data_IF_339766719656
#
_entry.id   IF_339766719656
#
_cell.length_a   1.000
_cell.length_b   1.000
_cell.length_c   1.000
_cell.angle_alpha   90.00
_cell.angle_beta   90.00
_cell.angle_gamma   90.00
#
_symmetry.space_group_name_H-M   'P 1'
#
loop_
_entity.id
_entity.type
_entity.pdbx_description
1 polymer ?
#
# COMPACT_ATOMS: atom_id res chain seq x y z
N UNK A 1 -56.84 3.67 -12.48
CA UNK A 1 -55.67 3.69 -11.08
C UNK A 1 -54.31 3.49 -12.28
N UNK A 2 -53.66 4.48 -12.44
CA UNK A 2 -52.67 4.78 -13.56
C UNK A 2 -51.27 4.34 -13.04
N UNK A 3 -50.63 3.38 -13.03
CA UNK A 3 -49.23 3.37 -12.14
C UNK A 3 -48.37 3.85 -13.28
N UNK A 4 -47.78 5.09 -12.57
CA UNK A 4 -46.52 5.44 -13.09
C UNK A 4 -45.26 4.98 -12.74
N UNK A 5 -44.98 3.84 -13.85
CA UNK A 5 -43.63 3.29 -13.95
C UNK A 5 -42.41 4.73 -14.08
N UNK A 6 -41.85 4.74 -12.90
CA UNK A 6 -40.74 5.48 -12.71
C UNK A 6 -40.08 5.19 -13.61
N UNK A 7 -39.18 5.74 -14.30
CA UNK A 7 -37.87 5.20 -15.32
C UNK A 7 -36.97 5.34 -14.27
N UNK A 8 -35.76 4.66 -14.42
CA UNK A 8 -34.71 4.48 -13.30
C UNK A 8 -33.77 5.58 -14.11
N UNK A 9 -33.24 6.56 -13.41
CA UNK A 9 -32.30 7.79 -14.16
C UNK A 9 -30.95 7.28 -14.55
N UNK A 10 -30.60 6.79 -15.42
CA UNK A 10 -29.21 6.68 -15.58
C UNK A 10 -28.37 7.36 -14.95
N UNK A 11 -26.93 6.48 -14.66
CA UNK A 11 -26.43 6.96 -13.49
C UNK A 11 -25.42 7.96 -13.98
N UNK A 12 -25.29 9.51 -13.95
CA UNK A 12 -24.58 10.41 -14.25
C UNK A 12 -23.21 10.07 -14.34
N UNK A 13 -22.49 10.48 -15.22
CA UNK A 13 -20.76 10.28 -15.34
C UNK A 13 -20.30 10.72 -14.11
N UNK A 14 -19.81 9.83 -13.26
CA UNK A 14 -18.63 10.81 -12.36
C UNK A 14 -18.40 11.62 -13.10
N UNK A 15 -17.76 12.35 -12.93
CA UNK A 15 -16.57 13.64 -13.26
C UNK A 15 -15.28 12.95 -13.17
N UNK A 16 -14.03 12.54 -13.67
CA UNK A 16 -12.52 12.19 -13.37
C UNK A 16 -12.35 13.31 -12.14
N UNK A 17 -11.95 12.33 -10.90
CA UNK A 17 -11.50 13.26 -9.33
C UNK A 17 -10.27 14.01 -10.44
N UNK A 18 -10.07 15.13 -9.85
CA UNK A 18 -8.90 15.86 -9.91
C UNK A 18 -7.98 16.14 -8.84
N UNK A 19 -6.99 16.82 -8.67
CA UNK A 19 -6.05 17.22 -7.77
C UNK A 19 -6.79 18.53 -6.59
N UNK A 20 -7.89 19.41 -7.34
CA UNK A 20 -8.85 20.44 -6.39
C UNK A 20 -9.64 19.64 -5.78
N UNK A 21 -9.92 18.65 -6.49
CA UNK A 21 -11.28 17.69 -5.63
C UNK A 21 -10.44 16.94 -4.23
N UNK A 22 -9.23 16.69 -4.25
CA UNK A 22 -7.77 16.11 -3.30
C UNK A 22 -7.71 17.61 -1.87
N UNK A 23 -7.40 18.54 -2.61
CA UNK A 23 -7.25 19.61 -1.88
C UNK A 23 -8.81 19.81 -1.26
N UNK A 24 -9.33 19.86 -1.63
CA UNK A 24 -10.92 20.56 -0.95
C UNK A 24 -11.52 19.16 0.22
N UNK A 25 -11.21 18.23 -0.01
CA UNK A 25 -11.20 17.32 0.42
C UNK A 25 -10.55 17.35 1.72
N UNK A 26 -8.87 17.47 1.70
CA UNK A 26 -8.20 17.46 2.92
C UNK A 26 -8.28 18.50 3.64
N UNK A 27 -8.88 19.75 3.15
CA UNK A 27 -8.71 21.37 3.63
C UNK A 27 -10.33 20.95 4.21
N UNK A 28 -11.49 20.28 4.20
CA UNK A 28 -12.86 19.94 4.71
C UNK A 28 -12.50 18.88 5.74
N UNK A 29 -11.32 18.01 5.93
CA UNK A 29 -11.42 17.06 7.26
C UNK A 29 -11.20 17.25 8.11
N UNK A 30 -11.74 16.54 8.88
CA UNK A 30 -11.61 17.30 10.85
C UNK A 30 -11.23 15.96 11.39
N UNK A 31 -9.76 15.33 10.36
CA UNK A 31 -9.09 14.46 10.95
C UNK A 31 -7.66 14.90 10.88
N UNK A 32 -7.66 16.19 10.44
CA UNK A 32 -5.90 16.82 9.98
C UNK A 32 -5.91 18.32 10.99
N UNK A 33 -5.10 18.12 11.78
CA UNK A 33 -4.73 19.06 12.75
C UNK A 33 -4.62 20.48 11.89
N UNK A 34 -5.45 21.84 11.92
CA UNK A 34 -5.28 23.00 10.52
C UNK A 34 -3.34 22.87 10.40
N UNK A 35 -2.24 22.68 11.17
CA UNK A 35 -0.78 23.06 10.06
C UNK A 35 -0.76 21.80 9.83
N UNK A 36 -1.20 20.76 9.79
CA UNK A 36 -1.52 18.98 8.86
C UNK A 36 -2.22 19.82 7.88
N UNK A 37 -3.60 20.46 7.83
CA UNK A 37 -4.21 20.53 6.31
C UNK A 37 -3.36 21.83 5.66
N UNK A 38 -2.95 22.75 5.97
CA UNK A 38 -2.25 23.92 5.38
C UNK A 38 -0.54 23.26 5.01
N UNK A 39 -0.29 22.49 5.61
CA UNK A 39 1.09 21.70 5.01
C UNK A 39 0.75 20.71 3.73
N UNK A 40 -0.50 19.72 3.81
CA UNK A 40 -0.65 19.00 2.77
C UNK A 40 -1.33 20.04 1.62
N UNK A 41 -2.20 20.90 1.75
CA UNK A 41 -2.74 22.20 0.90
C UNK A 41 -1.26 22.65 0.06
N UNK A 42 -0.07 22.76 0.98
CA UNK A 42 0.85 23.05 -0.16
C UNK A 42 1.42 22.39 -0.76
N UNK A 43 1.74 20.79 -0.33
CA UNK A 43 1.98 20.00 -1.22
C UNK A 43 1.27 19.41 -2.63
N UNK A 44 0.18 19.43 -2.47
CA UNK A 44 -0.80 19.28 -3.26
C UNK A 44 -1.06 20.33 -4.44
N UNK A 45 -0.77 22.32 -4.03
CA UNK A 45 -0.49 23.10 -4.52
C UNK A 45 0.53 23.60 -5.42
N UNK A 46 2.04 22.54 -4.90
CA UNK A 46 2.96 22.23 -6.06
C UNK A 46 2.87 21.75 -6.93
N UNK A 47 1.27 20.36 -7.41
CA UNK A 47 1.35 20.15 -8.03
C UNK A 47 1.02 20.69 -9.65
N UNK A 48 0.76 22.11 -9.80
CA UNK A 48 0.77 22.72 -10.57
C UNK A 48 1.83 23.22 -11.57
N UNK A 49 3.34 22.92 -10.73
CA UNK A 49 4.28 23.49 -10.91
C UNK A 49 4.79 22.20 -12.02
N UNK A 50 4.70 21.15 -11.11
CA UNK A 50 5.71 19.61 -11.21
C UNK A 50 4.83 19.06 -12.51
N UNK A 51 3.33 19.41 -12.46
CA UNK A 51 2.59 18.82 -13.76
C UNK A 51 2.42 19.71 -14.74
N UNK A 52 3.21 20.96 -14.90
CA UNK A 52 3.42 21.69 -16.13
C UNK A 52 1.98 22.18 -16.34
N UNK A 53 0.78 22.42 -15.26
CA UNK A 53 -0.46 22.67 -15.35
C UNK A 53 -0.55 23.77 -15.17
N UNK A 54 -1.74 25.01 -15.33
CA UNK A 54 -2.02 26.10 -15.02
C UNK A 54 -2.99 25.97 -13.78
N UNK A 55 -3.78 24.84 -13.68
CA UNK A 55 -4.67 24.75 -12.46
C UNK A 55 -5.05 23.16 -11.85
N UNK A 56 -5.16 23.00 -10.81
CA UNK A 56 -5.13 21.80 -9.96
C UNK A 56 -6.52 21.24 -10.60
N UNK A 57 -7.29 21.17 -11.04
CA UNK A 57 -8.25 21.12 -11.74
C UNK A 57 -8.16 20.47 -13.05
N UNK A 58 -6.90 20.84 -13.82
CA UNK A 58 -6.12 19.93 -14.63
C UNK A 58 -5.30 18.97 -14.41
N UNK A 59 -4.79 18.79 -13.30
CA UNK A 59 -3.89 17.67 -12.95
C UNK A 59 -4.94 16.65 -12.64
N UNK A 60 -4.81 15.44 -13.07
CA UNK A 60 -5.94 13.71 -12.50
C UNK A 60 -5.38 13.70 -10.96
N UNK A 61 -6.46 13.31 -10.62
CA UNK A 61 -6.36 12.92 -9.19
C UNK A 61 -6.27 10.90 -9.76
N UNK A 62 -5.04 10.17 -9.50
CA UNK A 62 -5.10 8.76 -10.11
C UNK A 62 -3.55 8.61 -9.27
N UNK A 63 -4.05 7.43 -8.22
CA UNK A 63 -2.68 7.05 -7.01
C UNK A 63 -2.16 6.49 -8.30
N UNK A 64 -2.07 5.50 -8.70
CA UNK A 64 -1.73 4.53 -10.28
C UNK A 64 -0.42 5.89 -10.97
N UNK A 65 -1.44 6.25 -11.84
CA UNK A 65 -0.76 7.33 -12.74
C UNK A 65 0.64 8.48 -11.65
N UNK A 66 0.00 8.97 -10.90
CA UNK A 66 0.86 9.54 -9.93
C UNK A 66 2.32 8.28 -9.51
N UNK A 67 2.30 7.18 -9.02
CA UNK A 67 3.36 6.25 -8.64
C UNK A 67 3.82 5.94 -9.80
N UNK A 68 3.74 6.11 -10.70
CA UNK A 68 4.27 5.85 -11.86
C UNK A 68 4.71 6.72 -12.94
N UNK A 69 4.82 8.34 -12.65
CA UNK A 69 5.10 9.49 -12.88
C UNK A 69 6.24 9.76 -12.15
N UNK A 70 5.61 9.65 -10.78
CA UNK A 70 7.05 9.87 -9.73
C UNK A 70 7.03 8.32 -8.69
N UNK A 71 8.28 7.74 -9.26
CA UNK A 71 8.78 6.50 -8.73
C UNK A 71 9.88 7.00 -7.51
N UNK A 72 9.78 6.31 -6.21
CA UNK A 72 10.90 6.20 -4.53
C UNK A 72 12.08 6.62 -5.80
N UNK A 73 12.99 5.84 -6.74
CA UNK A 73 14.06 6.45 -6.91
C UNK A 73 14.11 7.64 -8.34
N UNK A 74 13.37 8.33 -8.63
CA UNK A 74 12.73 9.31 -9.66
C UNK A 74 13.30 10.69 -9.40
N UNK A 75 14.27 10.52 -8.40
CA UNK A 75 14.66 12.11 -7.72
C UNK A 75 15.44 13.20 -9.25
N UNK A 76 14.76 13.80 -9.62
CA UNK A 76 14.92 14.69 -9.99
C UNK A 76 15.51 16.38 -9.22
N UNK A 77 17.00 16.78 -9.84
CA UNK A 77 17.60 18.01 -8.53
C UNK A 77 16.98 19.23 -9.65
N UNK A 78 16.46 19.59 -10.86
CA UNK A 78 16.26 20.59 -11.09
C UNK A 78 14.65 21.02 -10.51
N UNK A 79 13.63 19.58 -10.02
CA UNK A 79 12.27 19.68 -9.46
C UNK A 79 12.31 20.15 -7.77
N UNK A 80 13.40 19.02 -7.46
CA UNK A 80 13.40 19.08 -5.78
C UNK A 80 15.50 19.73 -5.02
N UNK A 81 14.78 20.09 -4.31
CA UNK A 81 16.31 20.75 -3.31
C UNK A 81 17.28 19.20 -2.74
N UNK A 82 16.30 18.24 -3.35
CA UNK A 82 17.10 16.59 -2.40
C UNK A 82 16.23 15.42 -2.64
N UNK A 83 17.14 14.18 -2.45
CA UNK A 83 16.55 13.32 -2.56
C UNK A 83 15.14 13.03 -1.24
N UNK A 84 16.16 13.70 0.22
CA UNK A 84 14.71 13.45 0.80
C UNK A 84 13.64 14.20 0.72
N UNK A 85 13.51 15.24 0.41
CA UNK A 85 12.55 16.54 0.00
C UNK A 85 11.64 15.99 -1.45
N UNK A 86 12.03 14.94 -2.09
CA UNK A 86 11.62 14.27 -2.79
C UNK A 86 11.04 13.28 -2.68
N UNK A 87 10.87 12.34 -1.60
CA UNK A 87 10.35 11.59 -0.75
C UNK A 87 9.36 11.85 0.01
N UNK A 88 10.01 12.54 0.95
CA UNK A 88 8.79 13.90 1.79
C UNK A 88 7.25 13.83 0.84
N UNK A 89 8.13 14.91 0.18
CA UNK A 89 6.60 15.48 -1.01
C UNK A 89 5.80 14.18 -1.38
N UNK A 90 6.26 13.33 -1.99
CA UNK A 90 5.99 12.22 -2.50
C UNK A 90 5.06 11.39 -1.49
N UNK A 91 5.69 11.12 -0.39
CA UNK A 91 4.87 10.54 1.04
C UNK A 91 3.65 10.90 0.97
N UNK A 92 3.51 12.13 1.44
CA UNK A 92 2.46 13.19 1.83
C UNK A 92 1.58 13.13 0.03
N UNK A 93 1.48 13.47 -0.82
CA UNK A 93 0.67 13.22 -1.88
C UNK A 93 0.06 11.84 -1.90
N UNK A 94 0.98 10.74 -1.98
CA UNK A 94 0.04 9.51 -1.56
C UNK A 94 -0.53 9.64 -0.63
N UNK A 95 -0.29 9.65 0.52
CA UNK A 95 -1.30 9.77 1.93
C UNK A 95 -2.65 10.86 1.45
N UNK A 96 -2.27 11.73 1.12
CA UNK A 96 -3.82 12.81 0.25
C UNK A 96 -4.51 11.62 -0.40
N UNK A 97 -3.87 11.07 -1.47
CA UNK A 97 -4.47 10.71 -2.75
C UNK A 97 -5.34 9.02 -2.46
N UNK A 98 -4.52 8.88 -0.74
CA UNK A 98 -4.97 7.64 -0.82
C UNK A 98 -6.49 7.76 0.64
N UNK A 99 -6.35 9.10 1.40
CA UNK A 99 -7.05 9.46 2.19
C UNK A 99 -8.56 9.43 0.98
N UNK A 100 -8.43 10.51 0.06
CA UNK A 100 -9.45 10.77 -0.75
C UNK A 100 -10.26 9.45 -1.50
N UNK A 101 -9.33 8.70 -1.83
CA UNK A 101 -9.79 7.42 -2.22
C UNK A 101 -10.36 6.50 -1.47
N UNK A 102 -10.33 6.73 0.19
CA UNK A 102 -10.86 6.07 1.23
C UNK A 102 -10.29 5.02 1.23
N UNK A 103 -9.00 4.45 0.35
CA UNK A 103 -7.92 3.56 0.98
C UNK A 103 -7.37 3.53 1.87
N UNK A 104 -7.21 5.01 2.66
CA UNK A 104 -6.83 4.88 3.91
C UNK A 104 -7.52 4.45 4.93
N UNK A 105 -8.89 4.96 4.67
CA UNK A 105 -10.10 4.16 5.92
C UNK A 105 -10.09 3.09 5.29
N UNK A 106 -10.38 2.54 4.78
CA UNK A 106 -10.24 0.99 4.14
C UNK A 106 -9.14 0.43 4.85
N UNK A 107 -8.16 0.69 4.56
CA UNK A 107 -6.46 0.13 5.35
C UNK A 107 -6.98 0.33 6.68
N UNK A 108 -7.26 0.96 7.83
CA UNK A 108 -7.59 1.60 8.81
C UNK A 108 -8.28 0.32 9.73
N UNK A 109 -9.95 0.54 9.06
CA UNK A 109 -10.58 -0.83 9.05
C UNK A 109 -10.05 -1.84 9.09
N UNK A 110 -9.57 -2.47 7.70
CA UNK A 110 -8.96 -3.78 7.85
C UNK A 110 -7.92 -3.83 8.65
N UNK A 111 -7.12 -3.28 9.26
CA UNK A 111 -6.25 -3.60 10.63
C UNK A 111 -6.71 -3.02 11.75
N UNK A 112 -7.97 -2.75 12.10
CA UNK A 112 -8.71 -2.60 13.25
C UNK A 112 -9.46 -3.84 13.43
N UNK A 113 -9.45 -4.77 12.48
CA UNK A 113 -10.69 -5.77 12.22
C UNK A 113 -10.17 -6.83 13.70
N UNK A 114 -10.37 -7.56 14.08
CA UNK A 114 -10.22 -8.66 15.41
C UNK A 114 -10.56 -9.82 14.79
N UNK A 115 -10.13 -10.09 14.20
CA UNK A 115 -10.14 -11.50 13.02
C UNK A 115 -9.10 -12.47 13.32
N UNK A 116 -8.87 -13.94 13.06
CA UNK A 116 -7.61 -14.48 12.98
C UNK A 116 -5.73 -13.83 12.51
N UNK A 117 -6.46 -13.29 11.32
CA UNK A 117 -4.83 -12.62 11.56
C UNK A 117 -4.21 -11.30 12.61
N UNK A 118 -4.90 -10.70 13.06
CA UNK A 118 -5.52 -9.83 14.46
C UNK A 118 -4.66 -10.89 15.58
N UNK A 119 -5.26 -11.91 15.97
CA UNK A 119 -4.96 -12.82 16.64
C UNK A 119 -3.41 -13.53 16.59
N UNK A 120 -3.27 -14.19 15.32
CA UNK A 120 -2.13 -14.13 14.91
C UNK A 120 -0.77 -13.48 14.96
N UNK A 121 -0.60 -12.27 14.96
CA UNK A 121 0.11 -11.14 15.13
C UNK A 121 0.05 -10.99 16.21
N UNK A 122 -0.84 -10.67 17.34
CA UNK A 122 -0.67 -11.02 18.97
C UNK A 122 0.04 -11.72 19.55
N UNK A 123 -0.32 -12.92 19.39
CA UNK A 123 0.01 -13.91 19.97
C UNK A 123 2.22 -13.74 19.43
N UNK A 124 2.33 -13.88 18.05
CA UNK A 124 3.23 -13.83 17.11
C UNK A 124 4.31 -12.86 18.49
N UNK A 125 3.63 -11.32 18.07
CA UNK A 125 4.47 -10.33 18.92
C UNK A 125 4.73 -10.38 20.17
N UNK A 126 4.08 -11.05 20.82
CA UNK A 126 4.03 -11.28 22.80
C UNK A 126 5.09 -12.71 22.95
N UNK A 127 5.50 -13.55 21.91
CA UNK A 127 6.50 -14.74 21.60
C UNK A 127 7.95 -13.99 21.63
N UNK A 128 7.35 -12.68 20.53
CA UNK A 128 9.24 -12.44 19.91
C UNK A 128 9.63 -11.46 21.45
N UNK A 129 8.43 -10.74 22.20
CA UNK A 129 9.10 -9.96 22.97
C UNK A 129 9.49 -10.70 23.90
N UNK A 130 9.10 -11.97 25.06
CA UNK A 130 9.27 -12.66 25.24
C UNK A 130 10.75 -13.16 25.15
N UNK A 131 11.33 -13.38 23.80
CA UNK A 131 11.79 -14.03 23.57
C UNK A 131 13.54 -12.84 22.48
N UNK A 132 13.25 -12.06 22.89
CA UNK A 132 14.17 -10.64 22.74
C UNK A 132 13.92 -10.61 21.13
N UNK A 133 13.32 -10.99 20.44
CA UNK A 133 13.11 -10.92 18.74
C UNK A 133 12.77 -9.13 18.61
N UNK A 134 13.02 -9.21 17.13
CA UNK A 134 12.45 -7.82 16.85
C UNK A 134 11.31 -7.93 16.26
N UNK A 135 9.94 -6.78 16.83
CA UNK A 135 8.74 -6.70 16.62
C UNK A 135 8.45 -6.43 14.85
N UNK A 136 9.79 -5.75 14.36
CA UNK A 136 9.71 -5.17 12.94
C UNK A 136 9.92 -6.45 12.28
N UNK A 137 10.31 -7.66 12.65
CA UNK A 137 10.18 -8.93 11.88
C UNK A 137 8.89 -9.30 11.28
N UNK A 138 7.67 -8.63 12.16
CA UNK A 138 6.39 -8.81 11.51
C UNK A 138 5.92 -7.85 10.60
N UNK A 139 6.14 -6.90 9.92
CA UNK A 139 6.31 -5.43 9.30
C UNK A 139 6.04 -6.57 7.94
N UNK A 140 6.58 -7.62 7.28
CA UNK A 140 6.26 -8.58 6.06
C UNK A 140 4.63 -8.97 6.60
N UNK A 141 4.89 -9.82 7.68
CA UNK A 141 3.39 -10.97 7.79
C UNK A 141 2.10 -9.54 8.08
N UNK A 142 2.13 -8.30 8.68
CA UNK A 142 1.10 -7.67 8.55
C UNK A 142 0.80 -7.07 6.88
N UNK A 143 1.99 -6.76 6.39
CA UNK A 143 2.06 -6.46 4.52
C UNK A 143 1.03 -7.58 4.03
N UNK A 144 1.41 -9.13 4.56
CA UNK A 144 0.47 -10.04 4.18
C UNK A 144 -1.16 -10.03 4.23
N UNK A 145 -1.54 -10.24 5.44
CA UNK A 145 -2.79 -9.53 6.14
C UNK A 145 -3.48 -8.73 5.59
N UNK A 146 -2.76 -7.80 5.26
CA UNK A 146 -3.68 -6.28 4.41
C UNK A 146 -4.08 -7.10 3.10
N UNK A 147 -3.53 -7.78 2.30
CA UNK A 147 -3.30 -8.59 1.21
C UNK A 147 -4.47 -9.36 1.03
N UNK A 148 -4.55 -10.47 2.10
CA UNK A 148 -5.01 -11.49 2.31
C UNK A 148 -6.89 -11.05 3.14
N UNK A 149 -6.36 -9.94 3.28
CA UNK A 149 -8.06 -9.20 4.73
C UNK A 149 -8.90 -8.72 3.35
N UNK A 150 -8.08 -8.57 2.12
CA UNK A 150 -8.67 -7.42 0.74
C UNK A 150 -9.78 -8.37 0.09
N UNK A 151 -8.86 -9.96 0.23
CA UNK A 151 -9.36 -11.31 -0.69
C UNK A 151 -10.72 -11.73 0.75
N UNK A 152 -10.46 -11.31 1.93
CA UNK A 152 -11.16 -12.10 2.71
C UNK A 152 -10.78 -13.58 3.17
N UNK A 153 -9.53 -13.87 2.71
CA UNK A 153 -9.08 -14.76 3.75
C UNK A 153 -8.48 -14.94 5.08
N UNK A 154 -8.62 -16.01 5.81
CA UNK A 154 -8.04 -16.28 6.99
C UNK A 154 -6.57 -16.67 6.42
N UNK A 155 -5.61 -16.86 8.07
CA UNK A 155 -4.54 -17.11 8.26
C UNK A 155 -4.80 -18.57 7.49
N UNK A 156 -5.27 -19.72 7.80
CA UNK A 156 -5.49 -20.99 7.63
C UNK A 156 -5.83 -21.51 6.44
N UNK A 157 -6.50 -20.52 5.91
CA UNK A 157 -6.66 -21.03 4.58
C UNK A 157 -6.02 -20.33 3.17
N UNK A 158 -4.13 -19.58 3.92
CA UNK A 158 -3.65 -19.18 2.95
C UNK A 158 -3.02 -20.80 2.23
N UNK A 159 -2.62 -20.16 0.66
CA UNK A 159 -1.78 -21.55 -0.07
C UNK A 159 -0.45 -20.79 -0.71
N UNK A 160 0.40 -21.89 -1.44
CA UNK A 160 1.12 -21.13 -2.22
C UNK A 160 0.78 -20.86 -3.06
N UNK A 161 -0.32 -21.30 -3.83
CA UNK A 161 -0.58 -20.45 -5.21
C UNK A 161 -1.38 -19.23 -5.16
N UNK A 162 -2.22 -18.93 -4.18
CA UNK A 162 -2.58 -17.64 -3.92
C UNK A 162 -1.56 -16.90 -3.69
N UNK A 163 -0.51 -16.96 -2.43
CA UNK A 163 0.52 -16.13 -2.35
C UNK A 163 1.68 -15.62 -3.58
N UNK A 164 1.81 -17.23 -4.25
CA UNK A 164 2.64 -16.56 -6.01
C UNK A 164 1.95 -15.40 -6.73
N UNK A 165 0.57 -15.91 -6.80
CA UNK A 165 -0.19 -14.92 -7.64
C UNK A 165 -0.21 -13.61 -7.10
N UNK A 166 -0.61 -13.21 -5.42
CA UNK A 166 -0.41 -12.33 -5.78
C UNK A 166 1.22 -11.26 -5.34
N UNK A 167 2.26 -12.41 -5.27
CA UNK A 167 3.81 -11.91 -5.31
C UNK A 167 4.11 -11.61 -7.09
N UNK A 168 3.58 -12.12 -8.16
CA UNK A 168 3.59 -11.61 -9.57
C UNK A 168 2.65 -10.40 -9.60
N UNK A 169 1.88 -10.32 -9.18
CA UNK A 169 0.92 -9.10 -9.25
C UNK A 169 0.82 -8.09 -8.40
N UNK A 170 2.41 -7.73 -7.28
CA UNK A 170 2.92 -6.99 -7.04
C UNK A 170 4.21 -6.09 -7.15
N UNK A 171 4.24 -5.06 -6.96
CA UNK A 171 5.27 -3.99 -7.22
C UNK A 171 6.54 -4.71 -6.52
N UNK A 172 7.26 -4.37 -7.11
CA UNK A 172 8.83 -5.09 -6.33
C UNK A 172 9.28 -4.73 -5.09
N UNK A 173 8.98 -3.50 -4.31
CA UNK A 173 9.20 -3.43 -3.03
C UNK A 173 7.94 -4.47 -2.36
N UNK A 174 7.34 -4.37 -2.76
CA UNK A 174 5.51 -5.36 -2.18
C UNK A 174 5.99 -6.75 -2.35
N UNK A 175 6.13 -7.49 -3.43
CA UNK A 175 6.81 -8.47 -3.99
C UNK A 175 7.70 -8.95 -2.90
N UNK A 176 8.61 -8.47 -2.66
CA UNK A 176 9.48 -8.45 -1.33
C UNK A 176 9.04 -9.22 -0.06
N UNK A 177 8.37 -7.72 0.16
CA UNK A 177 7.93 -8.03 1.46
C UNK A 177 6.51 -9.10 1.86
N UNK A 178 6.05 -9.52 0.64
CA UNK A 178 5.39 -10.95 0.92
C UNK A 178 6.21 -12.20 0.97
N UNK A 179 7.25 -12.30 -0.24
CA UNK A 179 7.85 -13.63 -0.20
C UNK A 179 8.66 -13.84 1.29
N UNK A 180 9.10 -12.37 1.71
CA UNK A 180 9.68 -12.43 3.09
C UNK A 180 8.81 -12.63 4.24
N UNK A 181 7.21 -12.44 4.33
CA UNK A 181 6.02 -12.69 5.17
C UNK A 181 6.01 -14.47 4.93
N UNK A 182 6.11 -15.07 3.58
CA UNK A 182 6.22 -16.37 3.85
C UNK A 182 6.99 -16.89 4.55
N UNK A 183 8.34 -16.52 4.49
CA UNK A 183 9.37 -17.44 5.37
C UNK A 183 9.50 -17.29 6.56
N UNK A 184 9.00 -16.00 7.02
CA UNK A 184 8.88 -15.81 8.57
C UNK A 184 7.36 -16.60 9.06
N UNK A 185 6.45 -16.50 8.21
CA UNK A 185 4.95 -18.08 8.54
C UNK A 185 5.79 -18.92 9.08
N UNK A 186 6.30 -19.70 8.16
CA UNK A 186 7.20 -21.13 8.13
C UNK A 186 8.29 -20.90 9.73
N UNK A 187 8.99 -20.24 9.72
CA UNK A 187 10.21 -20.11 10.01
C UNK A 187 9.25 -19.56 12.04
N UNK A 188 7.95 -19.51 11.91
CA UNK A 188 7.23 -19.20 13.02
C UNK A 188 6.24 -20.84 13.41
N UNK A 189 5.76 -21.50 12.20
CA UNK A 189 5.96 -23.42 12.19
C UNK A 189 6.54 -23.37 12.92
N UNK A 190 8.09 -23.72 13.31
CA UNK A 190 9.12 -23.97 13.61
C UNK A 190 8.51 -24.22 15.44
N UNK A 191 8.11 -23.21 16.07
CA UNK A 191 8.34 -22.11 17.20
C UNK A 191 6.80 -23.79 18.23
N UNK A 192 6.94 -24.09 19.24
CA UNK A 192 6.44 -23.61 19.77
C UNK A 192 5.30 -23.13 20.79
N UNK A 193 5.77 -22.24 20.36
CA UNK A 193 4.70 -20.97 20.96
C UNK A 193 3.77 -20.50 20.38
N UNK A 194 3.44 -20.93 19.09
CA UNK A 194 2.16 -19.97 17.97
C UNK A 194 1.76 -21.63 18.11
N UNK A 195 0.39 -21.14 18.62
CA UNK A 195 -0.56 -22.47 17.82
C UNK A 195 -0.63 -22.51 16.26
N UNK A 196 -0.53 -24.15 15.99
CA UNK A 196 -0.89 -24.36 14.74
C UNK A 196 -2.27 -24.08 13.95
N UNK A 197 -3.19 -23.87 15.20
CA UNK A 197 -4.37 -23.54 14.41
C UNK A 197 -4.64 -22.15 13.55
N UNK A 198 -3.62 -21.50 14.20
CA UNK A 198 -3.73 -19.87 13.73
C UNK A 198 -2.36 -19.70 12.46
N UNK A 199 -1.74 -20.61 12.09
CA UNK A 199 -1.11 -20.78 10.80
C UNK A 199 -1.78 -21.41 9.40
N UNK A 200 -1.49 -21.14 8.76
CA UNK A 200 -1.37 -21.52 6.96
C UNK A 200 -1.80 -23.50 7.65
N UNK A 201 -3.31 -24.02 6.90
CA UNK A 201 -3.24 -25.23 7.16
C UNK A 201 -2.03 -26.63 6.63
N UNK A 202 -1.59 -26.02 5.47
CA UNK A 202 -0.18 -26.68 4.85
C UNK A 202 0.72 -25.17 4.63
N UNK A 203 2.05 -26.41 5.10
CA UNK A 203 3.52 -25.47 4.92
C UNK A 203 3.40 -24.61 3.76
N UNK A 204 3.88 -23.60 3.52
CA UNK A 204 3.74 -22.55 2.28
C UNK A 204 5.02 -22.35 1.62
N UNK A 205 5.20 -23.77 0.79
CA UNK A 205 6.29 -23.42 -0.16
C UNK A 205 6.99 -22.36 -0.39
N UNK A 206 9.08 -22.29 -0.41
CA UNK A 206 9.66 -21.08 -0.82
C UNK A 206 9.26 -20.47 -2.15
N UNK A 207 9.20 -19.12 -1.88
CA UNK A 207 8.71 -18.30 -3.32
C UNK A 207 10.28 -17.77 -3.56
N UNK A 208 10.52 -18.51 -4.49
CA UNK A 208 11.84 -17.91 -5.30
C UNK A 208 12.51 -16.34 -5.01
N UNK A 209 13.21 -16.16 -3.96
CA UNK A 209 14.10 -14.54 -3.94
C UNK A 209 15.08 -14.53 -5.02
N UNK A 210 15.41 -15.85 -5.54
CA UNK A 210 16.86 -15.53 -6.27
C UNK A 210 16.33 -15.30 -7.82
N UNK A 211 14.80 -14.96 -8.61
CA UNK A 211 14.27 -14.71 -9.78
C UNK A 211 14.21 -13.18 -9.42
N UNK A 212 14.28 -12.08 -8.17
CA UNK A 212 14.48 -10.96 -7.95
C UNK A 212 15.96 -10.64 -7.55
N UNK A 213 16.57 -11.10 -6.96
CA UNK A 213 18.31 -10.97 -6.70
C UNK A 213 18.89 -11.19 -8.41
N UNK A 214 18.44 -11.53 -9.81
CA UNK A 214 18.98 -11.63 -10.90
C UNK A 214 18.24 -10.43 -11.74
N UNK A 215 16.65 -10.37 -11.27
CA UNK A 215 16.17 -9.43 -12.33
C UNK A 215 16.58 -7.72 -11.62
N UNK A 216 16.73 -7.59 -10.69
CA UNK A 216 17.55 -6.63 -9.69
C UNK A 216 18.98 -5.93 -10.30
N UNK A 217 19.89 -7.12 -10.44
CA UNK A 217 21.67 -6.88 -10.71
C UNK A 217 21.61 -6.73 -12.40
N UNK A 218 20.31 -7.65 -12.85
CA UNK A 218 20.40 -7.22 -14.28
C UNK A 218 19.78 -6.02 -14.65
N UNK A 219 18.92 -5.57 -14.50
CA UNK A 219 18.30 -4.13 -14.48
C UNK A 219 19.62 -2.79 -14.07
N UNK A 220 20.11 -3.02 -12.65
CA UNK A 220 21.88 -2.02 -11.94
C UNK A 220 22.33 -2.59 -13.18
N UNK A 221 23.29 -3.53 -14.23
CA UNK A 221 24.17 -3.82 -15.12
C UNK A 221 23.61 -3.08 -16.54
N UNK A 222 22.17 -3.17 -17.00
CA UNK A 222 22.01 -2.40 -18.00
C UNK A 222 22.11 -0.46 -18.38
N UNK A 223 21.28 -0.46 -16.68
CA UNK A 223 22.20 1.36 -16.23
C UNK A 223 23.03 1.81 -16.32
N UNK A 224 23.79 1.00 -16.03
CA UNK A 224 25.62 1.48 -15.72
C UNK A 224 26.02 1.26 -17.28
N UNK A 225 25.46 0.46 -18.27
CA UNK A 225 25.92 0.57 -19.56
C UNK A 225 25.32 1.60 -20.85
N UNK A 226 24.32 2.59 -20.02
CA UNK A 226 23.76 3.15 -20.63
C UNK A 226 23.94 4.72 -19.82
N UNK A 227 25.37 4.56 -19.47
CA UNK A 227 25.49 6.22 -18.98
C UNK A 227 27.20 6.03 -19.61
#
# INVERSE_FOLDING_TARGET
MTIHLSTPQAPTPRRASNMQDVLDHVLASPRYAEATRIDYASAIKRCVSLYNANRLTDVPADLAAFQRRWPSNGFDPLRFKGKRAHLAWRRKMQAALREYFGEAAAGRERRSRDDDWAILIAVTETALIETGGEITSMIPVRTLADVARKANLPPTELTTPIVAQWVEAAAPGRRRSLVRAVQTLEALRASAAIPADLLPATPLQDIDEDAEMDRVQRMIATKAELM
#
